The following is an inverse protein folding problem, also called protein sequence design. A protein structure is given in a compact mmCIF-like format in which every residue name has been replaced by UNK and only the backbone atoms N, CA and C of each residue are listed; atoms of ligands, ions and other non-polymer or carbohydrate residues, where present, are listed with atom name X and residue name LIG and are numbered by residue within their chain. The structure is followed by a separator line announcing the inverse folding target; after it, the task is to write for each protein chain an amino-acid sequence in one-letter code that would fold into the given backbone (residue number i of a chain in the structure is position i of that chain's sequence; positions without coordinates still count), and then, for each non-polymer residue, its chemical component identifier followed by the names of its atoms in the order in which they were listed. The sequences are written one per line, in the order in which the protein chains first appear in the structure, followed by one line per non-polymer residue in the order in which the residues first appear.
data_IF_114618131137
#
_entry.id   IF_114618131137
#
_cell.length_a   1.000
_cell.length_b   1.000
_cell.length_c   1.000
_cell.angle_alpha   90.00
_cell.angle_beta   90.00
_cell.angle_gamma   90.00
#
_symmetry.space_group_name_H-M   'P 1'
#
loop_
_entity.id
_entity.type
_entity.pdbx_description
1 polymer ?
#
# COMPACT_ATOMS: atom_id res chain seq x y z
N UNK A 1 -4.46 2.43 6.64
CA UNK A 1 -4.32 3.95 6.88
C UNK A 1 -5.93 5.19 6.73
N UNK A 2 -6.71 3.82 7.13
CA UNK A 2 -7.71 4.78 6.35
C UNK A 2 -7.90 5.22 8.15
N UNK A 3 -8.39 7.06 7.41
CA UNK A 3 -8.54 7.58 9.37
C UNK A 3 -10.06 8.48 9.70
N UNK A 4 -10.92 7.92 8.64
CA UNK A 4 -11.85 9.09 8.51
C UNK A 4 -12.35 9.34 10.31
N UNK A 5 -12.93 8.56 10.89
CA UNK A 5 -13.40 9.18 12.20
C UNK A 5 -12.44 9.64 13.23
N UNK A 6 -11.08 9.36 13.12
CA UNK A 6 -10.23 10.77 13.98
C UNK A 6 -10.37 11.67 13.44
N UNK A 7 -9.99 11.52 12.11
CA UNK A 7 -9.70 13.02 10.93
C UNK A 7 -10.43 13.81 11.51
N UNK A 8 -12.38 13.40 11.40
CA UNK A 8 -13.29 14.40 11.16
C UNK A 8 -13.90 14.90 12.60
N UNK A 9 -13.21 14.26 13.49
CA UNK A 9 -13.95 14.36 15.20
C UNK A 9 -12.88 15.64 15.64
N UNK A 10 -11.44 15.01 15.46
CA UNK A 10 -9.95 15.94 16.25
C UNK A 10 -9.40 16.79 15.22
N UNK A 11 -9.53 18.11 15.06
CA UNK A 11 -8.47 18.94 14.09
C UNK A 11 -7.47 18.88 14.75
N UNK A 12 -6.83 18.72 15.80
CA UNK A 12 -5.59 18.75 16.42
C UNK A 12 -4.45 17.62 15.31
N UNK A 13 -5.75 16.73 14.59
CA UNK A 13 -5.14 15.44 13.77
C UNK A 13 -5.04 16.03 12.65
N UNK A 14 -5.38 17.25 12.14
CA UNK A 14 -5.10 17.41 10.45
C UNK A 14 -3.94 17.47 10.06
N UNK A 15 -2.70 17.41 10.89
CA UNK A 15 -1.35 17.59 9.70
C UNK A 15 -1.29 15.73 9.58
N UNK A 16 -2.22 14.79 10.19
CA UNK A 16 -1.44 13.34 10.29
C UNK A 16 -2.66 12.89 8.70
N UNK A 17 -3.67 13.95 8.47
CA UNK A 17 -4.29 13.28 7.10
C UNK A 17 -3.33 13.92 5.98
N UNK A 18 -3.16 12.67 5.18
CA UNK A 18 -2.86 12.80 3.58
C UNK A 18 -3.09 14.03 2.57
N UNK A 19 -2.18 14.58 2.12
CA UNK A 19 -2.32 15.56 1.18
C UNK A 19 -2.25 14.97 -0.16
N UNK A 20 -3.44 15.28 -0.99
CA UNK A 20 -3.76 15.24 -2.36
C UNK A 20 -2.75 16.22 -3.37
N UNK A 21 -2.40 15.85 -4.30
CA UNK A 21 -1.67 16.10 -5.42
C UNK A 21 -3.16 16.66 -6.72
N UNK A 22 -3.72 17.68 -6.29
CA UNK A 22 -4.94 17.61 -7.16
C UNK A 22 -4.52 18.90 -8.54
N UNK A 23 -5.25 19.02 -9.47
CA UNK A 23 -4.87 19.79 -10.15
C UNK A 23 -5.85 21.55 -9.60
N UNK A 24 -6.14 21.56 -8.97
CA UNK A 24 -5.84 22.98 -8.16
C UNK A 24 -4.70 23.03 -7.17
N UNK A 25 -3.98 22.02 -7.62
CA UNK A 25 -2.81 22.07 -6.43
C UNK A 25 -2.91 21.27 -5.26
N UNK A 26 -1.77 21.32 -4.06
CA UNK A 26 -1.91 20.29 -2.77
C UNK A 26 -2.88 21.04 -2.06
N UNK A 27 -3.70 19.60 -2.02
CA UNK A 27 -4.46 19.91 -0.94
C UNK A 27 -5.23 19.04 0.22
N UNK A 28 -4.74 19.16 1.92
CA UNK A 28 -5.31 18.32 2.75
C UNK A 28 -7.06 17.62 2.32
N UNK A 29 -6.50 16.26 2.69
CA UNK A 29 -7.87 15.62 2.49
C UNK A 29 -8.93 15.71 2.87
N UNK A 30 -8.97 16.51 4.33
CA UNK A 30 -10.09 17.23 4.77
C UNK A 30 -11.22 17.90 4.43
N UNK A 31 -9.93 18.64 3.15
CA UNK A 31 -10.64 19.59 2.20
C UNK A 31 -10.64 19.49 1.10
N UNK A 32 -10.47 18.17 0.62
CA UNK A 32 -9.95 17.61 -0.97
C UNK A 32 -11.57 17.42 -1.74
N UNK A 33 -12.66 16.58 -0.69
CA UNK A 33 -13.31 15.79 -0.74
C UNK A 33 -13.28 14.42 -1.55
N UNK A 34 -11.60 13.81 -1.03
CA UNK A 34 -11.20 12.82 -1.15
C UNK A 34 -11.33 11.98 -0.59
N UNK A 35 -11.10 10.50 -0.72
CA UNK A 35 -10.62 9.55 0.70
C UNK A 35 -10.06 10.54 1.77
N UNK A 36 -10.84 9.84 3.18
CA UNK A 36 -9.83 10.25 3.94
C UNK A 36 -8.88 9.02 4.71
N UNK A 37 -7.88 9.32 4.66
CA UNK A 37 -6.04 8.84 4.21
C UNK A 37 -5.64 9.25 5.75
N UNK A 38 -5.02 8.78 6.75
CA UNK A 38 -3.75 9.26 7.60
C UNK A 38 -2.62 8.93 6.20
N UNK A 39 -1.57 9.60 6.74
CA UNK A 39 -0.55 9.89 6.09
C UNK A 39 0.55 8.49 6.59
N UNK A 40 0.98 7.47 5.63
CA UNK A 40 1.59 6.74 5.88
C UNK A 40 3.05 6.99 6.32
N UNK A 41 3.22 7.75 5.94
CA UNK A 41 4.80 8.53 6.38
C UNK A 41 4.58 8.87 7.37
N UNK A 42 3.66 9.67 8.20
CA UNK A 42 3.78 10.35 9.04
C UNK A 42 4.24 9.74 10.63
N UNK A 43 5.12 10.04 11.38
CA UNK A 43 5.51 9.43 12.50
C UNK A 43 4.51 8.95 13.80
N UNK A 44 4.06 10.17 14.32
CA UNK A 44 2.87 10.37 15.26
C UNK A 44 1.57 9.20 14.62
N UNK A 45 1.43 8.90 13.36
CA UNK A 45 0.15 8.09 12.41
C UNK A 45 0.89 6.74 12.44
N UNK A 46 1.71 6.02 12.95
CA UNK A 46 2.57 4.78 12.33
C UNK A 46 2.66 5.08 14.17
N UNK A 47 3.06 5.41 14.79
CA UNK A 47 3.35 4.99 16.54
C UNK A 47 1.67 5.05 17.26
N UNK A 48 1.08 5.85 16.50
CA UNK A 48 -0.81 5.63 16.44
C UNK A 48 -1.23 4.01 16.70
N UNK A 49 -1.05 3.73 15.21
CA UNK A 49 -1.34 2.57 14.59
C UNK A 49 -0.84 1.17 15.72
N UNK A 50 0.23 1.46 15.73
CA UNK A 50 0.84 0.42 16.83
C UNK A 50 0.53 0.68 17.52
N UNK A 51 -0.04 1.24 18.52
CA UNK A 51 -0.19 1.38 19.54
C UNK A 51 -1.62 0.50 19.59
N UNK A 52 -2.39 1.08 18.58
CA UNK A 52 -3.83 -0.12 18.43
C UNK A 52 -3.29 -1.16 18.32
N UNK A 53 -2.86 -1.74 17.70
CA UNK A 53 -2.05 -3.24 17.26
C UNK A 53 -1.61 -3.93 18.35
N UNK A 54 -1.22 -3.30 19.46
CA UNK A 54 -0.66 -4.12 20.44
C UNK A 54 -1.69 -3.93 21.29
N UNK A 55 -2.38 -3.60 21.24
CA UNK A 55 -3.84 -3.27 22.22
C UNK A 55 -4.55 -4.79 21.77
N UNK A 56 -5.12 -4.42 20.40
CA UNK A 56 -5.65 -5.86 19.53
C UNK A 56 -4.95 -7.17 20.06
N UNK A 57 -3.54 -6.58 19.71
CA UNK A 57 -2.45 -8.27 19.89
C UNK A 57 -2.58 -8.42 21.91
N UNK A 58 -3.17 -8.06 22.31
CA UNK A 58 -3.09 -8.52 23.89
C UNK A 58 -4.45 -9.04 24.33
N UNK A 59 -5.89 -9.24 22.99
CA UNK A 59 -6.93 -9.92 24.00
C UNK A 59 -6.72 -11.44 23.71
N UNK A 60 -7.17 -11.63 24.68
CA UNK A 60 -7.33 -13.73 25.09
C UNK A 60 -7.93 -14.34 23.77
N UNK A 61 -7.32 -15.68 23.30
CA UNK A 61 -7.96 -16.31 22.23
C UNK A 61 -8.24 -15.38 20.82
N UNK A 62 -7.57 -14.70 20.13
CA UNK A 62 -6.55 -13.91 19.11
C UNK A 62 -5.95 -14.78 18.48
N UNK A 63 -6.42 -15.27 17.16
CA UNK A 63 -5.52 -16.22 16.50
C UNK A 63 -5.09 -15.55 15.50
N UNK A 64 -5.33 -14.42 15.18
CA UNK A 64 -4.68 -13.65 14.54
C UNK A 64 -5.54 -12.32 13.85
N UNK A 65 -4.01 -11.33 13.02
CA UNK A 65 -4.91 -9.77 12.94
C UNK A 65 -4.28 -9.39 11.39
N UNK A 66 -5.46 -9.30 10.65
CA UNK A 66 -4.89 -8.80 9.20
C UNK A 66 -5.52 -7.00 9.02
N UNK A 67 -4.25 -6.78 8.26
CA UNK A 67 -4.39 -5.23 7.96
C UNK A 67 -5.23 -5.45 6.66
N UNK A 68 -6.15 -4.01 6.93
CA UNK A 68 -6.41 -4.35 6.15
C UNK A 68 -6.02 -2.52 5.48
N UNK A 69 -6.11 -2.37 3.91
CA UNK A 69 -5.77 -0.55 3.25
C UNK A 69 -4.95 -0.34 4.25
N UNK A 70 -3.50 -1.29 4.30
CA UNK A 70 -1.96 -0.93 4.88
C UNK A 70 -1.75 -0.33 3.50
N UNK A 71 -2.04 0.76 2.83
CA UNK A 71 -1.56 1.39 2.11
C UNK A 71 -1.32 2.84 2.04
N UNK A 72 -1.40 3.90 0.96
CA UNK A 72 -1.61 5.16 0.48
C UNK A 72 -3.02 4.90 -0.03
N UNK A 73 -3.70 6.05 -0.09
CA UNK A 73 -5.12 6.59 -0.87
C UNK A 73 -5.43 6.24 -2.45
N UNK A 74 -4.14 6.68 -3.15
CA UNK A 74 -3.58 6.36 -4.64
C UNK A 74 -2.64 7.42 -4.73
N UNK A 75 -2.25 7.17 -6.39
CA UNK A 75 -0.94 7.87 -6.67
C UNK A 75 -0.59 9.18 -6.38
N UNK A 76 -2.07 9.86 -6.51
CA UNK A 76 -1.84 11.25 -5.63
C UNK A 76 -1.69 11.57 -4.79
N UNK A 77 -0.96 10.58 -3.88
CA UNK A 77 -0.99 10.89 -2.36
C UNK A 77 0.17 10.08 -1.69
N UNK A 78 0.81 10.44 -0.66
CA UNK A 78 0.88 11.74 0.01
C UNK A 78 1.99 12.71 -0.37
N UNK A 79 1.69 13.91 -0.46
CA UNK A 79 2.05 15.27 -1.08
C UNK A 79 2.37 16.03 -0.33
N UNK A 80 2.51 16.27 1.33
CA UNK A 80 2.45 16.26 2.58
C UNK A 80 4.05 17.30 2.28
N UNK A 81 4.42 18.38 3.04
CA UNK A 81 6.14 18.98 3.35
C UNK A 81 6.55 17.17 4.70
N UNK A 82 5.87 16.48 5.23
CA UNK A 82 6.64 15.73 5.97
C UNK A 82 7.13 14.72 4.79
N UNK A 83 5.99 14.35 3.84
CA UNK A 83 6.54 13.53 2.73
C UNK A 83 7.90 13.46 2.17
N UNK A 84 7.95 15.20 1.68
CA UNK A 84 8.77 15.75 0.68
C UNK A 84 9.90 15.64 1.53
N UNK A 85 9.95 15.77 2.48
CA UNK A 85 10.86 15.90 3.59
C UNK A 85 11.99 14.72 3.82
N UNK A 86 10.95 13.37 4.54
CA UNK A 86 11.48 12.35 4.10
C UNK A 86 12.39 11.60 2.60
N UNK A 87 11.49 12.08 1.80
CA UNK A 87 11.84 11.80 0.07
C UNK A 87 13.19 12.07 0.02
N UNK A 88 13.08 13.85 0.43
CA UNK A 88 14.38 14.20 -0.02
C UNK A 88 15.47 13.86 0.54
N UNK A 89 15.39 13.17 2.24
CA UNK A 89 16.61 12.68 2.70
C UNK A 89 16.70 11.12 2.58
N UNK A 90 15.64 10.49 1.83
CA UNK A 90 15.89 9.44 1.27
C UNK A 90 16.75 9.20 -0.09
N UNK A 91 16.66 10.25 -0.79
CA UNK A 91 17.47 10.74 -1.90
C UNK A 91 18.50 10.82 -1.89
N UNK A 92 18.93 11.58 -0.33
CA UNK A 92 20.32 12.44 -0.37
C UNK A 92 20.78 13.84 -1.20
N UNK A 93 18.93 14.51 -1.34
CA UNK A 93 19.06 15.50 -2.24
C UNK A 93 18.53 16.78 -1.36
N UNK A 94 19.08 17.99 -1.97
CA UNK A 94 19.01 19.51 -1.16
C UNK A 94 17.74 20.30 -1.80
N UNK A 95 17.35 19.93 -3.09
CA UNK A 95 16.09 20.28 -3.95
C UNK A 95 15.26 20.05 -4.29
N UNK A 96 14.41 19.97 -4.32
CA UNK A 96 13.48 19.48 -5.32
C UNK A 96 12.29 20.36 -5.97
N UNK A 97 11.64 20.16 -6.98
CA UNK A 97 10.85 21.28 -7.46
C UNK A 97 9.48 19.80 -7.17
N UNK A 98 8.74 20.62 -6.22
CA UNK A 98 7.58 19.72 -5.37
C UNK A 98 6.70 20.47 -6.36
N UNK A 99 5.63 19.52 -5.95
CA UNK A 99 5.75 18.41 -6.79
C UNK A 99 5.89 17.68 -7.86
N UNK A 100 6.48 19.25 -8.91
CA UNK A 100 6.55 18.18 -10.21
C UNK A 100 7.90 17.47 -10.60
N UNK A 101 8.84 17.73 -10.22
CA UNK A 101 9.49 16.69 -10.38
C UNK A 101 9.14 15.19 -9.82
N UNK A 102 8.37 14.52 -9.51
CA UNK A 102 7.30 13.53 -9.31
C UNK A 102 6.10 13.64 -9.79
N UNK A 103 5.45 13.87 -9.87
CA UNK A 103 4.15 13.89 -10.28
C UNK A 103 3.73 15.70 -10.59
N UNK A 104 3.21 16.27 -11.84
CA UNK A 104 2.73 17.68 -11.86
C UNK A 104 1.46 17.65 -11.80
N UNK A 105 1.22 18.86 -10.75
CA UNK A 105 -0.21 19.20 -10.39
C UNK A 105 -1.04 18.73 -11.87
N UNK A 106 -2.38 17.81 -11.30
CA UNK A 106 -3.71 17.50 -12.61
C UNK A 106 -2.80 16.51 -13.44
N UNK A 107 -1.78 16.19 -13.48
CA UNK A 107 -1.49 15.01 -14.65
C UNK A 107 -2.94 13.97 -13.96
N UNK A 108 -3.62 13.44 -14.88
CA UNK A 108 -4.55 12.25 -15.05
C UNK A 108 -3.57 10.99 -15.35
N UNK A 109 -3.42 10.30 -13.75
CA UNK A 109 -2.54 9.12 -14.05
C UNK A 109 -3.44 7.92 -14.22
N UNK A 110 -4.63 8.10 -14.38
CA UNK A 110 -5.32 6.58 -15.02
C UNK A 110 -4.78 6.44 -16.08
N UNK A 111 -4.43 7.44 -16.83
CA UNK A 111 -3.52 7.34 -18.42
C UNK A 111 -1.98 7.21 -17.79
N UNK A 112 -1.86 6.88 -16.83
CA UNK A 112 -0.19 6.66 -16.50
C UNK A 112 0.30 5.46 -17.07
N UNK A 113 -0.48 4.76 -17.48
CA UNK A 113 0.83 3.07 -18.57
C UNK A 113 0.67 4.12 -20.23
N UNK A 114 -0.06 5.24 -19.93
CA UNK A 114 0.27 6.17 -21.56
C UNK A 114 1.58 7.20 -20.98
N UNK A 115 2.04 7.29 -20.15
CA UNK A 115 3.00 8.33 -20.05
C UNK A 115 4.53 7.49 -20.78
N UNK A 116 4.99 8.39 -22.29
CA UNK A 116 5.75 8.13 -22.35
C UNK A 116 7.33 8.69 -22.04
N UNK A 117 7.23 10.26 -21.00
CA UNK A 117 8.29 9.86 -20.14
C UNK A 117 7.55 10.34 -19.20
N UNK A 118 8.28 9.87 -17.87
CA UNK A 118 7.89 10.07 -16.40
C UNK A 118 9.17 11.45 -15.63
N UNK A 119 8.26 12.68 -15.00
CA UNK A 119 9.01 12.88 -14.04
C UNK A 119 10.63 12.54 -13.58
N UNK A 120 11.83 13.23 -12.92
CA UNK A 120 12.99 12.96 -12.91
C UNK A 120 12.76 11.88 -11.50
N UNK A 121 11.99 12.15 -10.95
CA UNK A 121 12.29 11.35 -9.56
C UNK A 121 10.86 10.43 -9.23
N UNK A 122 10.19 10.61 -10.32
CA UNK A 122 8.78 9.42 -10.37
C UNK A 122 8.89 8.13 -9.98
N UNK A 123 9.95 7.29 -10.30
CA UNK A 123 10.64 5.78 -9.90
C UNK A 123 11.00 6.03 -8.42
N UNK A 124 11.84 6.68 -8.19
CA UNK A 124 12.23 6.53 -7.03
C UNK A 124 11.31 6.83 -5.60
N UNK A 125 10.12 7.70 -6.15
CA UNK A 125 9.07 8.37 -5.17
C UNK A 125 8.14 6.81 -5.21
N UNK A 126 7.63 6.62 -6.33
CA UNK A 126 7.19 5.12 -5.85
C UNK A 126 7.84 3.97 -5.04
N UNK A 127 9.80 3.61 -5.53
CA UNK A 127 10.24 2.92 -4.37
C UNK A 127 10.51 3.43 -3.04
N UNK A 128 10.36 4.39 -2.81
CA UNK A 128 10.13 5.62 -1.24
C UNK A 128 9.19 5.05 -0.70
N UNK A 129 7.70 5.41 -1.39
CA UNK A 129 6.37 5.01 -0.68
C UNK A 129 6.09 3.09 -0.56
N UNK A 130 6.55 2.53 -1.19
CA UNK A 130 6.38 1.10 -1.26
C UNK A 130 7.52 0.88 -0.15
N UNK A 131 8.80 1.56 0.43
CA UNK A 131 9.78 1.35 1.96
C UNK A 131 8.89 1.63 2.85
N UNK A 132 8.17 3.10 2.46
CA UNK A 132 7.57 3.62 3.73
C UNK A 132 6.23 2.31 4.17
N UNK A 133 5.43 1.82 3.71
CA UNK A 133 4.59 0.62 4.04
C UNK A 133 5.64 -0.69 4.57
N UNK A 134 6.21 -0.77 3.88
CA UNK A 134 7.37 -2.26 4.33
C UNK A 134 7.52 -1.79 5.50
N UNK A 135 8.58 -1.19 5.96
CA UNK A 135 8.58 -0.71 7.13
C UNK A 135 8.16 -0.25 8.26
N UNK A 136 7.01 0.34 7.98
CA UNK A 136 5.49 0.00 8.89
C UNK A 136 4.48 -1.53 8.94
N UNK A 137 5.04 -2.34 8.11
CA UNK A 137 4.58 -3.42 7.81
C UNK A 137 5.25 -4.41 9.18
N UNK A 138 6.88 -4.44 8.37
CA UNK A 138 7.81 -5.12 9.51
C UNK A 138 7.58 -4.29 11.25
N UNK A 139 7.84 -2.97 11.45
CA UNK A 139 7.38 -2.82 12.83
C UNK A 139 6.41 -3.10 13.61
N UNK A 140 4.83 -3.14 12.62
CA UNK A 140 3.76 -4.08 13.09
C UNK A 140 3.55 -5.22 13.52
N UNK A 141 4.23 -6.01 12.79
CA UNK A 141 4.23 -7.21 13.02
C UNK A 141 5.25 -7.83 14.07
N UNK A 142 6.67 -7.30 14.11
CA UNK A 142 7.19 -7.02 15.72
C UNK A 142 6.50 -6.51 16.72
N UNK A 143 5.64 -5.52 16.57
CA UNK A 143 5.11 -5.16 17.31
C UNK A 143 3.84 -5.90 18.37
N UNK A 144 3.31 -6.45 17.35
CA UNK A 144 2.70 -7.34 17.30
C UNK A 144 2.69 -8.98 18.27
N UNK A 145 3.96 -9.16 17.41
CA UNK A 145 4.52 -10.47 18.00
C UNK A 145 5.35 -10.45 19.39
N UNK A 146 5.48 -8.97 20.09
CA UNK A 146 5.95 -8.48 21.29
C UNK A 146 5.27 -9.05 22.47
N UNK A 147 3.72 -8.53 22.13
CA UNK A 147 2.77 -8.33 22.60
C UNK A 147 2.60 -10.14 23.00
N UNK A 148 2.20 -10.73 21.76
CA UNK A 148 1.65 -12.34 21.73
C UNK A 148 1.97 -12.87 20.50
N UNK A 149 3.64 -14.01 20.70
CA UNK A 149 4.15 -14.17 19.55
C UNK A 149 2.82 -15.61 19.26
N UNK A 150 1.88 -15.63 19.49
CA UNK A 150 1.00 -17.33 18.93
C UNK A 150 -0.03 -16.55 17.97
N UNK A 151 -0.13 -15.20 17.63
CA UNK A 151 -0.93 -14.55 16.89
C UNK A 151 -0.56 -14.06 15.52
N UNK A 152 -1.24 -14.41 14.93
CA UNK A 152 -0.75 -14.46 13.29
C UNK A 152 -1.23 -13.22 12.75
N UNK A 153 0.16 -12.72 12.45
CA UNK A 153 0.19 -11.16 11.86
C UNK A 153 0.17 -11.28 9.95
N UNK A 154 -0.59 -10.55 9.43
CA UNK A 154 -0.87 -10.58 8.02
C UNK A 154 -1.64 -9.79 7.16
N UNK A 155 -1.95 -9.45 5.80
CA UNK A 155 -1.91 -7.87 4.91
C UNK A 155 -3.23 -8.62 4.38
N UNK A 156 -4.44 -7.98 4.08
CA UNK A 156 -5.33 -8.09 2.89
C UNK A 156 -4.60 -7.07 1.65
N UNK A 157 -4.56 -7.51 0.71
CA UNK A 157 -4.07 -7.05 -0.53
C UNK A 157 -5.06 -7.36 -1.87
N UNK A 158 -4.52 -6.30 -2.70
CA UNK A 158 -5.53 -6.74 -3.90
C UNK A 158 -4.57 -7.58 -5.23
N UNK A 159 -5.24 -8.69 -5.44
CA UNK A 159 -4.08 -9.39 -6.71
C UNK A 159 -3.93 -9.09 -7.47
N UNK A 160 -4.14 -7.74 -8.16
CA UNK A 160 -3.49 -7.02 -9.57
C UNK A 160 -2.02 -6.30 -8.80
N UNK A 161 -1.26 -6.99 -8.52
CA UNK A 161 0.09 -6.54 -8.45
C UNK A 161 1.06 -5.61 -9.45
N UNK A 162 0.38 -5.85 -10.43
CA UNK A 162 1.15 -4.77 -11.72
C UNK A 162 0.61 -3.25 -12.01
N UNK A 163 -0.72 -2.93 -10.79
CA UNK A 163 -0.95 -1.70 -10.54
C UNK A 163 -1.17 -1.50 -9.16
N UNK A 164 -0.25 -1.86 -8.41
CA UNK A 164 -0.28 -1.76 -6.50
C UNK A 164 1.00 -0.79 -6.47
N UNK A 165 1.65 -0.55 -7.22
CA UNK A 165 2.25 0.93 -7.12
C UNK A 165 1.63 2.18 -6.80
N UNK A 166 0.66 2.44 -7.20
CA UNK A 166 -0.31 3.16 -7.55
C UNK A 166 -0.36 3.60 -5.72
N UNK A 167 -0.90 2.59 -4.84
CA UNK A 167 -1.30 2.58 -3.30
C UNK A 167 0.03 2.49 -2.67
N UNK A 168 1.25 2.58 -3.11
CA UNK A 168 2.74 2.62 -2.92
C UNK A 168 2.84 1.00 -1.68
N UNK A 169 2.51 0.18 -2.92
CA UNK A 169 2.37 -1.34 -2.14
C UNK A 169 3.14 -2.13 -2.52
N UNK A 170 4.76 -2.53 -1.86
CA UNK A 170 4.87 -3.87 -2.74
C UNK A 170 4.73 -4.79 -2.04
N UNK A 171 3.58 -5.97 -1.93
CA UNK A 171 3.13 -7.15 -1.17
C UNK A 171 4.04 -8.21 -1.67
N UNK A 172 5.23 -8.64 -2.90
CA UNK A 172 6.03 -9.39 -3.23
C UNK A 172 6.55 -9.85 -2.41
N UNK A 173 7.44 -10.74 -2.44
CA UNK A 173 8.39 -11.84 -1.51
C UNK A 173 10.39 -10.59 -1.80
N UNK A 174 10.82 -10.14 -1.68
CA UNK A 174 11.89 -9.23 -1.26
C UNK A 174 12.92 -9.96 -2.39
N UNK A 175 12.74 -11.25 -2.86
CA UNK A 175 13.67 -11.90 -3.91
C UNK A 175 12.97 -11.86 -5.18
N UNK A 176 11.58 -11.20 -5.13
CA UNK A 176 10.78 -11.25 -6.59
C UNK A 176 11.53 -10.06 -7.22
N UNK A 177 12.08 -10.72 -8.82
CA UNK A 177 13.03 -9.02 -9.07
C UNK A 177 11.36 -8.30 -9.85
N UNK A 178 10.70 -7.52 -9.33
CA UNK A 178 10.14 -6.63 -9.29
C UNK A 178 10.24 -5.75 -10.90
N UNK A 179 11.59 -5.55 -10.74
CA UNK A 179 12.21 -4.53 -12.00
C UNK A 179 12.18 -5.21 -13.66
N UNK A 180 12.60 -6.58 -13.09
CA UNK A 180 12.64 -6.89 -14.80
C UNK A 180 11.12 -7.35 -15.41
N UNK A 181 9.49 -7.51 -14.67
CA UNK A 181 8.71 -7.58 -14.89
C UNK A 181 8.37 -6.04 -15.96
N UNK A 182 8.42 -5.21 -14.60
CA UNK A 182 7.66 -3.90 -14.48
C UNK A 182 8.66 -2.70 -14.38
N UNK A 183 9.48 -2.32 -15.74
CA UNK A 183 10.73 -1.54 -15.46
C UNK A 183 10.05 -0.50 -16.00
N UNK A 184 8.51 -0.26 -16.48
CA UNK A 184 8.27 0.76 -16.71
C UNK A 184 8.14 1.53 -15.05
N UNK A 185 7.90 1.39 -14.29
CA UNK A 185 7.63 1.77 -13.07
C UNK A 185 9.00 1.58 -11.71
N UNK A 186 9.25 0.08 -12.05
CA UNK A 186 10.16 -0.34 -10.85
C UNK A 186 11.04 0.39 -11.16
N UNK A 187 12.02 0.25 -10.10
CA UNK A 187 13.57 0.74 -9.78
C UNK A 187 14.44 -0.85 -9.67
N UNK A 188 15.05 -0.22 -10.06
CA UNK A 188 16.39 -2.13 -9.55
C UNK A 188 15.90 -2.27 -8.00
N UNK A 189 15.81 -1.36 -7.15
CA UNK A 189 16.06 -1.12 -5.67
C UNK A 189 14.45 -1.82 -4.97
N UNK A 190 13.41 -1.29 -5.89
CA UNK A 190 12.03 -1.46 -5.46
C UNK A 190 11.84 -3.06 -5.07
N UNK A 191 12.34 -3.97 -5.42
CA UNK A 191 12.69 -5.17 -4.67
C UNK A 191 12.47 -5.42 -3.22
N UNK A 192 13.57 -4.84 -2.85
CA UNK A 192 14.09 -4.62 -1.63
C UNK A 192 13.00 -4.04 -0.68
N UNK A 193 11.59 -3.50 -1.12
CA UNK A 193 10.27 -3.08 -0.13
C UNK A 193 9.84 -4.14 -0.55
N UNK A 194 9.65 -5.45 -1.07
CA UNK A 194 8.23 -6.41 -0.61
C UNK A 194 8.37 -6.39 0.97
N UNK A 195 7.82 -7.09 1.29
CA UNK A 195 7.24 -6.91 2.11
C UNK A 195 6.32 -8.95 3.23
N UNK A 196 6.59 -9.63 2.11
CA UNK A 196 5.85 -10.74 2.59
C UNK A 196 6.71 -11.24 3.62
N UNK A 197 8.05 -11.60 3.29
CA UNK A 197 8.97 -12.13 4.66
C UNK A 197 8.31 -11.64 6.07
N UNK A 198 7.74 -10.58 6.05
CA UNK A 198 7.22 -9.87 7.44
C UNK A 198 5.75 -10.31 8.11
N UNK A 199 5.58 -11.49 6.88
CA UNK A 199 3.94 -11.67 7.60
C UNK A 199 3.46 -12.95 7.51
N UNK A 200 3.25 -13.63 8.89
CA UNK A 200 2.98 -14.89 8.78
C UNK A 200 1.64 -15.90 7.51
N UNK A 201 0.86 -14.61 7.47
CA UNK A 201 -0.12 -14.98 6.37
C UNK A 201 -0.85 -13.99 5.77
N UNK A 202 -1.07 -14.07 4.68
CA UNK A 202 -1.72 -12.93 3.59
C UNK A 202 -2.71 -13.65 2.60
N UNK A 203 -3.93 -12.41 2.95
CA UNK A 203 -5.32 -12.91 2.19
C UNK A 203 -5.33 -11.66 0.70
N UNK A 204 -5.10 -12.74 -0.42
CA UNK A 204 -5.67 -11.78 -1.68
C UNK A 204 -6.39 -11.68 -2.80
N UNK A 205 -6.99 -10.20 -2.82
CA UNK A 205 -7.80 -10.07 -3.11
C UNK A 205 -8.12 -10.74 -4.96
N UNK A 206 -8.67 -11.89 -4.77
CA UNK A 206 -9.00 -12.57 -5.90
C UNK A 206 -10.45 -11.52 -6.60
N UNK A 207 -10.69 -10.61 -7.02
CA UNK A 207 -11.83 -9.98 -7.76
C UNK A 207 -11.78 -10.30 -8.61
N UNK A 208 -12.22 -11.04 -9.42
CA UNK A 208 -12.58 -11.33 -10.53
C UNK A 208 -14.32 -11.60 -10.54
N UNK A 209 -14.88 -11.60 -12.11
CA UNK A 209 -16.54 -11.83 -11.73
C UNK A 209 -16.26 -13.46 -11.84
N UNK A 210 -17.73 -13.79 -11.33
CA UNK A 210 -18.24 -15.09 -11.25
C UNK A 210 -18.01 -16.25 -13.02
N UNK A 211 -18.12 -15.65 -13.61
CA UNK A 211 -17.54 -16.13 -15.12
C UNK A 211 -15.77 -16.71 -15.13
N UNK A 212 -15.18 -15.68 -14.69
CA UNK A 212 -13.99 -15.67 -14.87
C UNK A 212 -13.26 -16.23 -13.51
N UNK A 213 -13.48 -17.44 -12.49
CA UNK A 213 -13.05 -18.35 -11.84
C UNK A 213 -11.88 -18.96 -11.93
N UNK A 214 -11.67 -19.67 -13.57
CA UNK A 214 -10.56 -20.26 -13.82
C UNK A 214 -9.88 -19.69 -14.80
N UNK A 215 -8.46 -19.51 -14.98
CA UNK A 215 -7.77 -19.18 -15.99
C UNK A 215 -6.24 -18.85 -15.49
N UNK A 216 -5.41 -18.53 -16.09
CA UNK A 216 -4.16 -17.84 -16.05
C UNK A 216 -3.95 -16.48 -16.06
N UNK A 217 -5.06 -15.85 -17.01
CA UNK A 217 -4.87 -14.82 -16.67
C UNK A 217 -5.13 -13.58 -15.39
N UNK A 218 -4.35 -12.22 -15.27
CA UNK A 218 -4.55 -11.56 -14.01
C UNK A 218 -5.49 -11.64 -12.93
N UNK A 219 -6.89 -11.29 -14.27
CA UNK A 219 -7.99 -11.06 -13.84
C UNK A 219 -9.39 -12.37 -13.55
N UNK A 220 -8.53 -13.54 -13.37
CA UNK A 220 -9.36 -14.32 -13.13
C UNK A 220 -9.01 -15.02 -11.31
N UNK A 221 -9.89 -15.74 -11.23
CA UNK A 221 -9.61 -15.99 -9.45
C UNK A 221 -8.38 -17.04 -9.29
N UNK A 222 -8.33 -17.41 -10.23
CA UNK A 222 -7.18 -18.81 -9.92
C UNK A 222 -5.61 -17.79 -11.19
N UNK A 223 -6.02 -17.18 -11.68
CA UNK A 223 -4.93 -16.21 -12.08
C UNK A 223 -4.49 -15.30 -10.95
N UNK A 224 -5.16 -14.65 -10.51
CA UNK A 224 -4.29 -14.00 -9.07
C UNK A 224 -4.13 -14.55 -8.23
N UNK A 225 -4.38 -15.95 -7.57
CA UNK A 225 -3.69 -16.44 -6.76
C UNK A 225 -2.72 -17.05 -6.86
N UNK A 226 -2.41 -17.52 -8.64
CA UNK A 226 -1.28 -18.30 -8.88
C UNK A 226 -0.09 -17.16 -8.96
N UNK A 227 -0.45 -16.52 -9.48
CA UNK A 227 0.20 -14.76 -9.94
C UNK A 227 0.75 -14.27 -8.09
N UNK A 228 0.14 -14.36 -7.61
CA UNK A 228 0.60 -13.45 -5.69
C UNK A 228 1.70 -14.84 -5.39
N UNK A 229 1.03 -16.55 -5.40
CA UNK A 229 2.33 -17.04 -5.24
C UNK A 229 3.70 -17.11 -5.61
N UNK A 230 3.49 -16.79 -7.11
CA UNK A 230 4.90 -16.66 -7.68
C UNK A 230 5.92 -15.65 -7.22
N UNK A 231 5.10 -14.59 -7.01
CA UNK A 231 5.70 -13.35 -6.40
C UNK A 231 6.04 -13.28 -5.19
N UNK A 232 5.10 -14.24 -3.83
CA UNK A 232 5.52 -14.57 -2.50
C UNK A 232 6.50 -15.11 -2.70
N UNK A 233 6.26 -16.64 -2.94
CA UNK A 233 7.08 -17.67 -3.37
C UNK A 233 7.23 -18.33 -1.93
N UNK A 234 8.15 -18.20 -1.14
CA UNK A 234 8.56 -18.83 0.32
C UNK A 234 8.53 -18.24 1.49
N UNK A 235 8.09 -16.91 1.11
CA UNK A 235 8.50 -15.26 1.94
C UNK A 235 7.55 -15.60 2.97
N UNK A 236 5.83 -15.76 3.22
CA UNK A 236 4.84 -15.90 3.60
C UNK A 236 4.71 -17.20 3.49
N UNK A 237 4.66 -18.18 5.14
CA UNK A 237 3.77 -19.78 4.87
C UNK A 237 2.12 -19.75 4.25
N UNK A 238 1.36 -18.42 5.05
CA UNK A 238 0.35 -18.97 4.28
C UNK A 238 -0.59 -17.78 3.24
N UNK A 239 -0.93 -18.34 2.20
CA UNK A 239 -1.43 -17.51 1.15
C UNK A 239 -2.95 -18.09 0.73
N UNK A 240 -3.63 -17.08 1.11
CA UNK A 240 -5.43 -17.75 0.77
C UNK A 240 -5.57 -16.32 -0.45
N UNK A 241 -6.55 -16.74 -1.31
CA UNK A 241 -7.48 -15.95 -1.61
C UNK A 241 -8.85 -15.48 -1.23
N UNK A 242 -9.34 -14.26 -1.69
CA UNK A 242 -10.56 -13.66 -1.15
C UNK A 242 -11.10 -13.42 -2.10
N UNK A 243 -12.56 -13.89 -2.21
CA UNK A 243 -13.12 -13.38 -3.36
C UNK A 243 -13.91 -12.70 -3.09
N UNK A 244 -14.53 -11.12 -4.02
CA UNK A 244 -15.19 -9.99 -4.47
C UNK A 244 -17.01 -10.86 -4.12
N UNK A 245 -17.12 -11.40 -3.19
CA UNK A 245 -19.15 -11.60 -3.83
C UNK A 245 -20.02 -10.38 -3.42
N UNK A 246 -19.52 -9.61 -3.28
CA UNK A 246 -20.57 -8.31 -3.26
C UNK A 246 -20.81 -7.80 -4.73
N UNK A 247 -20.03 -8.12 -5.74
CA UNK A 247 -20.15 -7.73 -7.12
C UNK A 247 -20.64 -9.22 -7.82
N UNK A 248 -21.04 -10.32 -7.03
CA UNK A 248 -22.29 -11.49 -7.74
C UNK A 248 -23.20 -10.93 -7.72
N UNK A 249 -24.13 -11.25 -8.75
CA UNK A 249 -25.59 -11.09 -9.03
C UNK A 249 -26.30 -12.49 -8.24
N UNK A 250 -27.35 -12.41 -7.64
CA UNK A 250 -28.06 -13.48 -7.04
C UNK A 250 -27.97 -14.79 -7.52
N UNK A 251 -27.94 -15.09 -9.00
CA UNK A 251 -27.79 -15.98 -9.64
C UNK A 251 -26.42 -16.60 -9.52
N UNK A 252 -25.88 -16.48 -9.09
CA UNK A 252 -24.41 -16.87 -9.13
C UNK A 252 -23.70 -17.11 -7.43
N UNK A 253 -24.54 -16.48 -7.07
CA UNK A 253 -24.05 -17.01 -5.26
C UNK A 253 -24.64 -17.98 -4.86
#
# INVERSE_FOLDING_TARGET
FGGTGLLMRDPSKRSWATTYNLSTGLTNALDSGKDLFFNPAHPEVQDYLISLLKEVAAYEGLDGIFLDRCRYAGLLSDFSEETKTQFMNYMGILSLHWPDDILPAGADYTAANQLTTFPKYYKNFLEFRAKVIHDFVEKASNAVHEVNPDVKFGVYVGGWYSQYYDVGVNWASPSYNTAANFSKWATPKYKNYGYADHCDQMLIGAYASPGAVYGSGEWTMQGFCTLAKDKIGKACPIVCGGPDVGNWDSANK
#
